data_IF_988831216445
#
_entry.id   IF_988831216445
#
_cell.length_a   1.000
_cell.length_b   1.000
_cell.length_c   1.000
_cell.angle_alpha   90.00
_cell.angle_beta   90.00
_cell.angle_gamma   90.00
#
_symmetry.space_group_name_H-M   'P 1'
#
loop_
_entity.id
_entity.type
_entity.pdbx_description
1 polymer ?
#
# COMPACT_ATOMS: atom_id res chain seq x y z
N UNK A 1 -27.01 -1.30 -33.15
CA UNK A 1 -25.67 -2.31 -32.48
C UNK A 1 -24.63 -1.09 -32.21
N UNK A 2 -25.36 -0.88 -30.94
CA UNK A 2 -24.21 0.19 -29.99
C UNK A 2 -23.58 -0.54 -28.90
N UNK A 3 -22.47 -0.67 -29.32
CA UNK A 3 -21.51 -1.40 -27.71
C UNK A 3 -21.72 -0.81 -26.61
N UNK A 4 -22.48 -1.19 -25.65
CA UNK A 4 -21.93 -1.03 -24.15
C UNK A 4 -20.77 -1.17 -23.66
N UNK A 5 -20.04 0.14 -23.60
CA UNK A 5 -18.43 -0.17 -22.73
C UNK A 5 -18.85 -0.20 -21.56
N UNK A 6 -18.24 -1.51 -21.02
CA UNK A 6 -17.95 -2.40 -20.08
C UNK A 6 -16.82 -1.49 -19.72
N UNK A 7 -16.85 -0.17 -18.78
CA UNK A 7 -15.83 0.66 -18.45
C UNK A 7 -15.50 -0.05 -17.01
N UNK A 8 -14.99 -1.56 -17.30
CA UNK A 8 -14.51 -1.74 -15.36
C UNK A 8 -13.00 -2.10 -15.79
N UNK A 9 -12.18 -0.93 -16.24
CA UNK A 9 -11.16 -0.74 -16.59
C UNK A 9 -10.31 -0.26 -15.37
N UNK A 10 -10.50 -0.69 -13.93
CA UNK A 10 -9.76 -0.58 -12.77
C UNK A 10 -8.43 -0.32 -13.46
N UNK A 11 -8.09 0.79 -13.33
CA UNK A 11 -6.36 0.97 -13.69
C UNK A 11 -5.65 0.59 -12.16
N UNK A 12 -4.61 0.11 -12.47
CA UNK A 12 -3.67 -0.09 -11.29
C UNK A 12 -3.05 1.33 -10.60
N UNK A 13 -3.42 1.58 -9.66
CA UNK A 13 -3.15 3.03 -8.75
C UNK A 13 -1.29 2.48 -8.35
N UNK A 14 -0.59 3.18 -9.12
CA UNK A 14 0.75 3.50 -8.11
C UNK A 14 0.63 5.14 -7.33
N UNK A 15 1.01 5.04 -6.04
CA UNK A 15 1.41 6.36 -5.48
C UNK A 15 3.20 6.14 -5.19
N UNK A 16 3.82 7.44 -6.23
CA UNK A 16 4.93 7.80 -6.26
C UNK A 16 5.38 9.09 -5.01
N UNK A 17 6.17 8.84 -4.44
CA UNK A 17 6.71 9.97 -3.39
C UNK A 17 8.42 9.87 -3.36
N UNK A 18 8.24 11.21 -4.01
CA UNK A 18 9.87 11.58 -4.04
C UNK A 18 9.81 12.94 -3.97
N UNK A 19 10.97 13.90 -3.49
CA UNK A 19 11.47 15.39 -3.04
C UNK A 19 12.09 15.84 -4.34
N UNK A 20 12.41 14.74 -4.99
CA UNK A 20 13.32 14.95 -6.06
C UNK A 20 12.03 15.22 -7.18
N UNK A 21 12.31 15.93 -7.83
CA UNK A 21 11.27 16.16 -9.43
C UNK A 21 11.92 15.47 -10.34
N UNK A 22 13.21 14.96 -10.71
CA UNK A 22 13.67 14.19 -11.67
C UNK A 22 12.89 13.07 -11.52
N UNK A 23 13.46 12.82 -10.12
CA UNK A 23 12.92 11.08 -10.03
C UNK A 23 11.38 10.90 -9.92
N UNK A 24 10.86 11.96 -9.73
CA UNK A 24 9.04 11.79 -9.79
C UNK A 24 8.74 11.42 -11.34
N UNK A 25 9.57 12.39 -12.10
CA UNK A 25 9.52 12.31 -13.48
C UNK A 25 10.09 10.83 -14.39
N UNK A 26 10.96 10.32 -13.77
CA UNK A 26 11.47 9.27 -13.76
C UNK A 26 10.30 8.05 -14.06
N UNK A 27 10.44 7.54 -12.41
CA UNK A 27 9.02 7.05 -12.49
C UNK A 27 7.83 7.01 -12.77
N UNK A 28 7.08 7.97 -12.79
CA UNK A 28 5.86 8.19 -13.31
C UNK A 28 6.02 7.95 -15.21
N UNK A 29 7.53 8.19 -15.95
CA UNK A 29 7.63 7.79 -17.20
C UNK A 29 7.69 6.05 -17.44
N UNK A 30 8.50 5.56 -16.46
CA UNK A 30 8.80 3.83 -16.33
C UNK A 30 7.20 3.22 -15.76
N UNK A 31 6.31 3.85 -15.24
CA UNK A 31 5.10 2.93 -15.03
C UNK A 31 4.03 3.76 -15.58
N UNK A 32 4.02 4.70 -16.80
CA UNK A 32 3.42 5.17 -17.72
C UNK A 32 2.99 4.22 -18.66
N UNK A 33 1.72 3.39 -18.54
CA UNK A 33 1.47 2.14 -19.54
C UNK A 33 -0.70 2.33 -19.41
N UNK A 34 -0.78 1.70 -20.01
CA UNK A 34 -2.49 1.81 -20.56
C UNK A 34 -3.33 1.06 -18.98
N UNK A 35 -2.61 0.34 -18.47
CA UNK A 35 -2.80 -0.03 -17.29
C UNK A 35 -2.62 0.51 -15.85
N UNK A 36 -1.52 1.31 -15.69
CA UNK A 36 -1.11 2.22 -14.59
C UNK A 36 -2.22 3.49 -14.56
N UNK A 37 -2.52 3.61 -13.20
CA UNK A 37 -2.65 5.34 -13.15
C UNK A 37 -1.38 5.55 -12.15
N UNK A 38 -0.59 6.71 -12.28
CA UNK A 38 0.38 7.36 -11.24
C UNK A 38 0.19 8.29 -10.52
N UNK A 39 -0.42 8.38 -9.15
CA UNK A 39 -0.30 10.02 -8.65
C UNK A 39 0.96 9.75 -8.11
N UNK A 40 2.01 11.31 -8.31
CA UNK A 40 2.92 11.60 -7.66
C UNK A 40 3.30 12.54 -6.58
N UNK A 41 3.81 12.23 -5.60
CA UNK A 41 3.59 13.53 -4.60
C UNK A 41 4.90 13.72 -3.99
N UNK A 42 5.69 15.05 -3.56
CA UNK A 42 6.93 15.32 -2.99
C UNK A 42 7.41 15.23 -1.67
N UNK A 43 6.51 14.38 -0.52
CA UNK A 43 7.10 14.29 0.45
C UNK A 43 6.18 13.22 1.29
N UNK A 44 6.52 12.65 2.33
CA UNK A 44 5.32 11.53 3.33
C UNK A 44 4.54 12.07 3.88
N UNK A 45 4.66 13.38 4.44
CA UNK A 45 3.43 14.01 4.41
C UNK A 45 2.61 14.61 3.59
N UNK A 46 2.34 14.85 2.42
CA UNK A 46 1.78 14.66 1.02
C UNK A 46 1.27 12.86 0.77
N UNK A 47 2.12 12.13 1.16
CA UNK A 47 1.67 11.05 0.80
C UNK A 47 0.47 10.86 2.26
N UNK A 48 0.61 10.78 2.85
CA UNK A 48 -0.23 10.47 4.48
C UNK A 48 -2.07 11.55 4.10
N UNK A 49 -1.41 12.28 3.55
CA UNK A 49 -2.51 13.47 3.32
C UNK A 49 -3.56 12.79 2.07
N UNK A 50 -2.91 12.48 1.26
CA UNK A 50 -3.36 11.70 0.27
C UNK A 50 -3.94 10.60 0.46
N UNK A 51 -3.51 9.78 1.22
CA UNK A 51 -3.82 8.27 2.14
C UNK A 51 -4.91 8.70 3.00
N UNK A 52 -5.65 9.89 3.30
CA UNK A 52 -6.19 10.18 4.41
C UNK A 52 -5.90 9.64 5.84
N UNK A 53 -4.68 9.66 6.00
CA UNK A 53 -4.19 8.85 6.95
C UNK A 53 -3.34 10.31 8.25
N UNK A 54 -4.09 11.45 8.07
CA UNK A 54 -4.04 12.62 8.69
C UNK A 54 -4.46 12.44 9.80
N UNK A 55 -3.75 12.73 11.12
CA UNK A 55 -4.25 13.24 12.40
C UNK A 55 -4.94 11.93 13.59
N UNK A 56 -3.76 11.48 14.36
CA UNK A 56 -4.28 11.87 15.87
C UNK A 56 -3.41 10.63 16.85
N UNK A 57 -2.60 10.22 15.90
CA UNK A 57 -1.24 8.99 16.47
C UNK A 57 0.10 10.42 16.92
N UNK A 58 -0.34 11.50 17.80
CA UNK A 58 1.12 12.26 17.97
C UNK A 58 1.52 11.99 19.29
N UNK A 59 1.31 10.56 19.42
CA UNK A 59 2.18 9.67 20.65
C UNK A 59 2.68 8.70 20.51
N UNK A 60 3.90 8.16 20.27
CA UNK A 60 4.75 7.45 20.92
C UNK A 60 6.03 7.82 20.42
N UNK A 61 7.11 8.81 20.23
CA UNK A 61 8.46 8.36 19.79
C UNK A 61 9.05 8.95 20.80
N UNK A 62 9.28 8.36 21.76
CA UNK A 62 10.56 8.83 23.15
C UNK A 62 10.89 7.67 23.36
N UNK A 63 12.13 7.52 22.34
CA UNK A 63 13.61 7.29 22.85
C UNK A 63 13.38 5.71 23.23
N UNK A 64 14.31 4.67 22.21
CA UNK A 64 15.20 3.63 22.42
C UNK A 64 15.54 3.32 23.73
N UNK A 65 14.80 2.83 24.74
CA UNK A 65 16.04 1.77 25.82
C UNK A 65 14.59 0.58 26.35
N UNK A 66 15.63 -0.17 26.84
CA UNK A 66 14.86 -1.59 26.85
C UNK A 66 14.07 -0.94 28.42
N UNK A 67 13.02 -2.32 28.62
CA UNK A 67 12.16 -3.04 29.34
C UNK A 67 10.81 -3.92 29.04
N UNK A 68 11.07 -5.13 29.71
CA UNK A 68 9.43 -6.03 29.35
C UNK A 68 8.77 -5.28 30.08
N UNK A 69 6.92 -5.39 30.16
CA UNK A 69 6.18 -5.78 30.82
C UNK A 69 4.90 -5.39 29.95
N UNK A 70 3.44 -6.64 29.91
CA UNK A 70 2.31 -6.77 29.46
C UNK A 70 1.54 -5.65 30.35
N UNK A 71 0.69 -5.20 29.10
CA UNK A 71 -0.27 -4.56 29.76
C UNK A 71 -1.15 -4.59 28.48
N UNK A 72 -2.65 -5.18 28.94
CA UNK A 72 -3.62 -5.25 28.05
C UNK A 72 -4.44 -3.90 27.59
N UNK A 73 -5.48 -4.48 26.43
CA UNK A 73 -6.37 -4.29 25.87
C UNK A 73 -7.02 -2.22 26.29
N UNK A 74 -7.20 -1.85 25.22
CA UNK A 74 -8.12 -0.67 25.32
C UNK A 74 -8.61 -0.69 23.84
N UNK A 75 -10.09 -1.53 23.67
CA UNK A 75 -10.54 -1.22 22.70
C UNK A 75 -11.79 0.60 22.69
N UNK A 76 -11.15 0.97 21.22
CA UNK A 76 -12.51 2.13 20.70
C UNK A 76 -12.45 1.88 19.71
N UNK A 77 -13.57 1.36 19.61
CA UNK A 77 -14.54 1.02 18.30
C UNK A 77 -14.96 2.27 17.53
N UNK A 78 -14.38 3.39 16.99
CA UNK A 78 -14.91 4.64 16.38
C UNK A 78 -14.67 4.54 14.61
N UNK A 79 -16.03 3.40 14.45
CA UNK A 79 -16.47 3.68 13.18
C UNK A 79 -16.22 4.82 12.37
N UNK A 80 -15.61 5.25 11.92
CA UNK A 80 -14.90 6.71 11.48
C UNK A 80 -15.22 5.84 9.79
N UNK A 81 -16.65 6.48 8.88
CA UNK A 81 -16.54 6.08 8.04
C UNK A 81 -15.67 7.29 7.02
N UNK A 82 -14.68 6.74 6.78
CA UNK A 82 -13.95 7.26 5.49
C UNK A 82 -14.19 7.08 4.07
N UNK A 83 -14.81 8.24 4.04
CA UNK A 83 -15.28 8.57 2.00
C UNK A 83 -14.31 8.15 1.44
N UNK A 84 -14.38 6.86 0.78
CA UNK A 84 -13.57 5.94 0.14
C UNK A 84 -13.52 7.31 -1.53
N UNK A 85 -12.72 7.80 -1.37
CA UNK A 85 -12.66 8.64 -2.69
C UNK A 85 -12.38 7.63 -4.05
N UNK A 86 -12.18 6.30 -3.99
CA UNK A 86 -12.43 5.71 -5.03
C UNK A 86 -11.18 5.36 -5.41
N UNK A 87 -10.15 5.85 -5.17
CA UNK A 87 -8.46 5.42 -5.99
C UNK A 87 -7.99 4.77 -5.10
N UNK A 88 -8.31 3.69 -4.86
CA UNK A 88 -7.50 2.40 -4.38
C UNK A 88 -6.44 2.55 -4.66
N UNK A 89 -5.28 2.97 -3.73
CA UNK A 89 -4.04 2.79 -3.84
C UNK A 89 -3.50 1.54 -4.20
N UNK A 90 -3.01 0.61 -5.19
CA UNK A 90 -2.37 -0.67 -5.18
C UNK A 90 -1.27 -0.71 -4.76
N UNK A 91 -0.08 -0.09 -4.70
CA UNK A 91 0.95 0.07 -4.69
C UNK A 91 1.56 1.22 -4.20
N UNK A 92 2.56 1.77 -3.18
CA UNK A 92 3.20 3.03 -2.88
C UNK A 92 5.11 2.60 -3.31
N UNK A 93 5.75 3.32 -4.00
CA UNK A 93 6.89 3.32 -3.87
C UNK A 93 7.35 4.95 -3.61
N UNK A 94 8.62 4.83 -2.70
CA UNK A 94 8.89 5.80 -2.04
C UNK A 94 10.25 6.30 -1.98
N UNK A 95 10.94 7.63 -2.41
CA UNK A 95 12.55 7.52 -1.36
C UNK A 95 12.96 7.19 -0.26
N UNK A 96 13.60 7.35 0.25
CA UNK A 96 14.09 6.62 1.43
C UNK A 96 14.65 8.12 1.80
N UNK A 97 15.07 8.88 1.76
CA UNK A 97 15.64 10.23 1.75
C UNK A 97 15.06 11.48 1.71
N UNK A 98 13.88 11.76 2.23
CA UNK A 98 13.14 13.03 1.70
C UNK A 98 13.40 13.84 3.11
N UNK A 99 12.98 14.99 3.12
CA UNK A 99 13.20 15.75 4.82
C UNK A 99 11.79 15.93 5.22
N UNK A 100 11.73 16.21 6.55
CA UNK A 100 10.44 16.17 7.43
C UNK A 100 10.57 14.61 7.83
N UNK A 101 10.34 13.73 6.70
CA UNK A 101 10.18 12.14 7.26
C UNK A 101 10.62 11.38 6.43
N UNK A 102 10.96 10.37 6.58
CA UNK A 102 12.15 9.51 5.73
C UNK A 102 10.74 8.73 4.99
N UNK A 103 11.48 8.00 4.14
CA UNK A 103 10.43 6.74 3.28
C UNK A 103 10.28 5.52 4.36
N UNK A 104 11.44 5.54 5.05
CA UNK A 104 10.87 4.68 6.04
C UNK A 104 10.25 4.75 7.26
N UNK A 105 10.08 6.26 8.08
CA UNK A 105 8.96 6.47 9.02
C UNK A 105 7.94 6.39 7.74
N UNK A 106 7.67 6.55 6.78
CA UNK A 106 5.98 6.67 6.09
C UNK A 106 6.07 5.07 5.71
N UNK A 107 6.94 4.07 5.41
CA UNK A 107 6.82 3.10 5.61
C UNK A 107 5.83 2.35 7.15
N UNK A 108 6.75 2.32 7.96
CA UNK A 108 6.38 2.11 9.61
C UNK A 108 4.61 3.11 9.38
N UNK A 109 4.05 3.91 8.94
CA UNK A 109 2.97 4.63 9.30
C UNK A 109 1.92 3.76 8.35
N UNK A 110 2.14 3.57 7.58
CA UNK A 110 1.46 2.73 6.20
C UNK A 110 1.26 1.24 6.75
N UNK A 111 2.20 0.55 7.18
CA UNK A 111 2.24 -0.86 8.42
C UNK A 111 1.53 -0.76 9.04
N UNK A 112 1.34 0.11 9.71
CA UNK A 112 0.36 0.20 11.15
C UNK A 112 -1.08 0.67 10.99
N UNK A 113 -1.46 1.10 9.82
CA UNK A 113 -3.14 1.56 9.60
C UNK A 113 -3.29 0.17 9.10
N UNK A 114 -4.48 -0.11 9.67
CA UNK A 114 -5.62 -1.24 9.82
C UNK A 114 -5.92 -1.17 7.56
N UNK A 115 -6.35 -0.20 7.14
CA UNK A 115 -6.44 0.46 5.53
C UNK A 115 -5.74 -0.10 4.54
N UNK A 116 -4.00 0.44 4.95
CA UNK A 116 -3.67 0.35 4.23
C UNK A 116 -1.95 -0.75 4.71
N UNK A 117 -1.92 -1.48 5.83
CA UNK A 117 -0.89 -2.31 5.75
C UNK A 117 -0.99 -3.43 4.69
N UNK A 118 -2.07 -3.95 4.05
CA UNK A 118 -1.67 -4.80 3.00
C UNK A 118 -0.73 -4.43 1.51
N UNK A 119 -1.27 -2.99 1.39
CA UNK A 119 -0.54 -2.86 0.47
C UNK A 119 1.02 -2.84 0.28
N UNK A 120 1.65 -3.18 -0.72
CA UNK A 120 2.88 -3.10 -1.10
C UNK A 120 3.38 -2.13 -1.14
N UNK A 121 4.58 -2.21 -0.32
CA UNK A 121 5.58 -0.50 -0.48
C UNK A 121 7.01 -1.10 -1.19
N UNK A 122 7.50 -0.20 -1.75
CA UNK A 122 8.56 -0.24 -1.87
C UNK A 122 9.77 0.84 -2.23
N UNK A 123 10.89 0.54 -1.35
CA UNK A 123 11.80 2.05 -1.10
C UNK A 123 12.89 2.21 -1.93
N UNK A 124 13.05 3.02 -2.46
CA UNK A 124 14.49 3.56 -3.39
C UNK A 124 15.15 4.84 -2.59
N UNK A 125 16.67 4.24 -2.98
CA UNK A 125 17.46 4.78 -2.31
C UNK A 125 18.57 5.29 -3.58
N UNK A 126 19.22 6.19 -2.99
CA UNK A 126 20.70 6.73 -3.93
C UNK A 126 21.66 5.96 -2.80
N UNK A 127 21.78 5.91 -2.03
CA UNK A 127 22.34 4.42 -0.82
C UNK A 127 22.35 3.14 -0.72
N UNK A 128 23.45 2.59 -0.94
CA UNK A 128 23.57 1.27 -0.72
C UNK A 128 24.01 0.74 0.57
N UNK A 129 23.28 0.88 1.74
CA UNK A 129 23.52 0.52 3.01
C UNK A 129 22.66 -0.28 3.44
N UNK A 130 23.48 -1.94 3.76
CA UNK A 130 23.02 -2.97 4.36
C UNK A 130 21.93 -2.95 5.48
N UNK A 131 22.56 -2.65 6.24
CA UNK A 131 21.48 -2.13 7.54
C UNK A 131 19.96 -1.55 7.45
N UNK A 132 20.71 -0.46 6.37
CA UNK A 132 18.72 0.51 6.27
C UNK A 132 18.43 -0.44 5.11
N UNK A 133 18.83 -1.36 3.81
CA UNK A 133 18.15 -2.10 3.14
C UNK A 133 17.10 -3.14 4.08
N UNK A 134 18.06 -3.96 4.91
CA UNK A 134 17.65 -5.37 5.88
C UNK A 134 16.36 -4.68 6.72
N UNK A 135 16.56 -3.23 7.51
CA UNK A 135 15.56 -2.76 7.99
C UNK A 135 14.28 -2.28 7.59
N UNK A 136 14.17 -1.90 6.29
CA UNK A 136 13.04 -1.39 5.67
C UNK A 136 12.21 -3.15 5.01
N UNK A 137 13.18 -4.15 4.80
CA UNK A 137 12.42 -4.92 4.21
C UNK A 137 12.22 -5.85 5.95
N UNK A 138 12.82 -6.12 7.07
CA UNK A 138 11.94 -6.86 8.09
C UNK A 138 10.68 -5.99 8.66
N UNK A 139 10.72 -4.57 8.67
CA UNK A 139 9.99 -4.38 8.75
C UNK A 139 8.32 -3.99 7.47
N UNK A 140 8.45 -4.51 6.78
CA UNK A 140 7.50 -5.17 5.79
C UNK A 140 7.72 -4.33 4.18
N UNK A 141 8.96 -3.68 4.18
CA UNK A 141 8.88 -3.40 2.78
C UNK A 141 8.66 -4.38 1.61
N UNK A 142 8.16 -4.71 0.50
CA UNK A 142 8.23 -5.34 -0.44
C UNK A 142 9.78 -5.99 -1.62
N UNK A 143 9.81 -4.74 -1.21
CA UNK A 143 11.11 -4.61 -2.79
C UNK A 143 12.16 -3.47 -1.79
N UNK A 144 13.55 -2.93 -1.70
CA UNK A 144 14.04 -2.04 -1.70
C UNK A 144 14.84 -1.82 -3.19
N UNK A 145 15.23 -0.43 -3.79
CA UNK A 145 15.92 0.15 -5.23
C UNK A 145 16.29 0.83 -4.89
N UNK A 146 17.87 0.29 -5.62
CA UNK A 146 18.71 1.56 -5.72
C UNK A 146 18.44 2.53 -7.07
N UNK A 147 18.22 3.96 -6.48
CA UNK A 147 18.81 4.81 -7.67
C UNK A 147 19.82 4.98 -8.56
N UNK A 148 19.36 5.30 -9.79
CA UNK A 148 18.13 5.24 -10.61
C UNK A 148 17.79 4.41 -10.62
N UNK A 149 16.49 4.30 -10.59
CA UNK A 149 15.53 3.12 -10.81
C UNK A 149 15.68 2.90 -12.28
N UNK A 150 15.39 1.74 -12.45
CA UNK A 150 15.43 1.05 -13.97
C UNK A 150 13.92 0.02 -14.56
N UNK A 151 14.00 -0.18 -15.85
CA UNK A 151 12.90 -0.73 -16.04
C UNK A 151 12.62 -1.98 -15.64
N UNK A 152 14.18 -2.86 -15.51
CA UNK A 152 14.36 -4.26 -14.50
C UNK A 152 13.77 -4.23 -13.75
N UNK A 153 13.70 -2.91 -12.64
CA UNK A 153 13.11 -3.23 -10.97
C UNK A 153 11.71 -3.25 -10.98
N UNK A 154 10.80 -2.53 -12.19
CA UNK A 154 9.27 -1.74 -12.39
C UNK A 154 8.79 -3.78 -12.92
N UNK A 155 9.61 -4.34 -13.59
CA UNK A 155 9.34 -5.94 -13.53
C UNK A 155 9.60 -7.09 -12.71
N UNK A 156 10.09 -6.46 -11.35
CA UNK A 156 9.96 -7.15 -10.29
C UNK A 156 8.27 -6.65 -9.77
N UNK A 157 7.82 -5.79 -9.62
CA UNK A 157 6.64 -5.17 -9.37
C UNK A 157 5.79 -6.26 -9.67
N UNK A 158 6.04 -6.31 -10.86
CA UNK A 158 4.66 -7.49 -11.86
C UNK A 158 3.54 -8.18 -11.03
N UNK A 159 4.26 -9.41 -9.86
CA UNK A 159 3.48 -10.41 -9.04
C UNK A 159 2.50 -9.42 -7.98
N UNK A 160 2.41 -8.14 -7.88
CA UNK A 160 2.05 -7.44 -7.20
C UNK A 160 0.30 -6.68 -8.08
N UNK A 161 0.80 -6.74 -8.93
CA UNK A 161 0.16 -6.52 -10.31
C UNK A 161 -1.25 -7.37 -10.66
N UNK A 162 -0.84 -8.47 -10.55
CA UNK A 162 -1.61 -9.26 -10.51
C UNK A 162 -2.68 -9.75 -9.36
N UNK A 163 -2.40 -9.37 -8.26
CA UNK A 163 -3.13 -9.86 -6.84
C UNK A 163 -3.96 -9.18 -6.38
N UNK A 164 -4.14 -7.64 -7.30
CA UNK A 164 -5.73 -6.97 -7.17
C UNK A 164 -6.65 -7.12 -7.90
N UNK A 165 -6.72 -7.75 -8.85
CA UNK A 165 -7.89 -8.74 -9.66
C UNK A 165 -8.80 -9.53 -9.14
N UNK A 166 -8.95 -10.36 -7.82
CA UNK A 166 -9.21 -11.14 -7.49
C UNK A 166 -10.04 -11.21 -6.48
N UNK A 167 -10.34 -10.17 -5.86
CA UNK A 167 -10.89 -9.89 -4.08
C UNK A 167 -12.45 -10.08 -4.89
N UNK A 168 -12.88 -9.79 -5.83
CA UNK A 168 -14.20 -9.85 -6.11
C UNK A 168 -14.71 -11.85 -6.58
N UNK A 169 -14.91 -12.34 -5.73
CA UNK A 169 -15.71 -13.80 -5.42
C UNK A 169 -15.34 -14.34 -4.75
N UNK A 170 -15.66 -13.99 -3.60
CA UNK A 170 -16.46 -14.97 -2.56
C UNK A 170 -17.36 -14.83 -1.29
N UNK A 171 -18.22 -14.18 -1.88
CA UNK A 171 -19.60 -13.07 -1.25
C UNK A 171 -21.34 -13.64 -1.38
N UNK A 172 -21.54 -14.78 -2.16
CA UNK A 172 -22.25 -15.33 -2.66
C UNK A 172 -22.72 -17.07 -3.02
N UNK A 173 -22.76 -17.71 -2.22
CA UNK A 173 -23.77 -18.77 -2.46
C UNK A 173 -24.43 -19.52 -0.94
N UNK A 174 -25.22 -18.73 0.04
CA UNK A 174 -25.85 -20.04 0.77
C UNK A 174 -26.89 -19.88 0.16
N UNK A 175 -26.91 -21.12 0.02
CA UNK A 175 -28.70 -22.06 0.07
C UNK A 175 -28.64 -23.25 0.85
N UNK A 176 -29.34 -23.76 1.60
CA UNK A 176 -30.14 -24.41 2.10
C UNK A 176 -31.03 -25.28 0.89
N UNK A 177 -30.41 -27.02 0.74
CA UNK A 177 -31.49 -28.16 0.77
C UNK A 177 -31.20 -29.63 1.99
N UNK A 178 -31.96 -29.54 2.83
CA UNK A 178 -32.08 -30.40 3.39
C UNK A 178 -33.43 -31.40 3.12
N UNK A 179 -33.36 -32.29 2.32
CA UNK A 179 -34.78 -32.61 2.00
C UNK A 179 -34.67 -34.20 2.47
N UNK A 180 -35.37 -34.73 3.40
CA UNK A 180 -36.14 -35.65 4.12
C UNK A 180 -36.82 -35.96 2.84
N UNK A 181 -36.38 -37.99 2.87
CA UNK A 181 -37.64 -38.59 2.47
C UNK A 181 -37.43 -39.75 2.95
N UNK A 182 -38.68 -40.41 3.54
CA UNK A 182 -38.49 -41.80 4.17
C UNK A 182 -38.84 -42.86 3.01
N UNK A 183 -38.98 -44.24 3.07
CA UNK A 183 -39.63 -45.33 2.72
C UNK A 183 -38.52 -46.59 3.37
N UNK A 184 -38.93 -47.58 4.00
CA UNK A 184 -40.18 -48.16 4.43
C UNK A 184 -40.37 -48.95 3.21
N UNK A 185 -39.61 -50.82 4.15
CA UNK A 185 -39.84 -52.42 3.73
C UNK A 185 -39.14 -53.22 4.10
#
# INVERSE_FOLDING_TARGET
>A
MGMAIDRDDTQFHVLAVDDSLIDRKLIERLLKTSSFQVTAVDSGSKALEFLGLNNNDADDDEEDEQRDSNTESVSSDEDQDHQDLGLGVNLIITDYCMPGMTGYDLLKKIKKSSSFKDIPVVIMSSENIPSRINRCLEDGAEEFFLKPVQLSDVNKLRPHLMKGRSKDIDSSHKTTSTRLITSGN
#
